data_IF_798265804916
#
_entry.id   IF_798265804916
#
_cell.length_a   1.000
_cell.length_b   1.000
_cell.length_c   1.000
_cell.angle_alpha   90.00
_cell.angle_beta   90.00
_cell.angle_gamma   90.00
#
_symmetry.space_group_name_H-M   'P 1'
#
loop_
_entity.id
_entity.type
_entity.pdbx_description
1 polymer ?
#
# COMPACT_ATOMS: atom_id res chain seq x y z
N UNK A 1 14.22 -6.58 -26.32
CA UNK A 1 13.50 -6.08 -25.22
C UNK A 1 14.30 -4.94 -24.85
N UNK A 2 13.25 -3.91 -24.34
CA UNK A 2 13.48 -2.44 -24.31
C UNK A 2 13.84 -2.76 -22.81
N UNK A 3 15.07 -2.31 -22.34
CA UNK A 3 15.97 -2.33 -20.53
C UNK A 3 15.04 -1.16 -20.20
N UNK A 4 13.72 -1.76 -19.97
CA UNK A 4 13.15 -0.38 -18.86
C UNK A 4 13.75 0.02 -17.65
N UNK A 5 14.01 1.14 -17.80
CA UNK A 5 15.19 2.07 -16.83
C UNK A 5 14.31 1.92 -15.52
N UNK A 6 14.58 1.34 -14.39
CA UNK A 6 14.08 1.38 -13.24
C UNK A 6 13.25 2.25 -12.43
N UNK A 7 12.31 2.59 -12.04
CA UNK A 7 12.05 4.29 -11.79
C UNK A 7 11.59 4.30 -10.36
N UNK A 8 12.11 5.57 -10.10
CA UNK A 8 12.60 6.23 -8.97
C UNK A 8 11.52 7.47 -8.90
N UNK A 9 10.81 7.33 -7.18
CA UNK A 9 9.88 8.71 -7.02
C UNK A 9 9.30 8.62 -5.80
N UNK A 10 8.69 9.01 -5.39
CA UNK A 10 8.53 9.43 -3.61
C UNK A 10 6.72 9.86 -3.26
N UNK A 11 6.78 9.07 -2.30
CA UNK A 11 5.42 9.67 -1.65
C UNK A 11 5.25 10.83 -1.09
N UNK A 12 3.90 11.47 -1.96
CA UNK A 12 3.73 12.83 -1.98
C UNK A 12 2.61 12.96 -1.00
N UNK A 13 2.40 13.70 -0.12
CA UNK A 13 1.75 13.83 1.44
C UNK A 13 0.94 15.32 0.94
N UNK A 14 -0.53 14.47 0.38
CA UNK A 14 -1.72 15.68 -0.39
C UNK A 14 -2.37 15.93 1.11
N UNK A 15 -2.67 16.64 1.52
CA UNK A 15 -3.31 17.19 2.98
C UNK A 15 -4.15 18.26 2.75
N UNK A 16 -5.20 18.72 3.56
CA UNK A 16 -6.00 19.57 3.61
C UNK A 16 -5.17 20.69 4.09
N UNK A 17 -5.48 21.83 3.90
CA UNK A 17 -4.75 23.47 3.86
C UNK A 17 -3.55 23.62 3.18
N UNK A 18 -3.06 22.71 2.34
CA UNK A 18 -2.09 22.95 1.30
C UNK A 18 -2.77 23.81 -0.16
N UNK A 19 -1.72 25.12 -0.54
CA UNK A 19 -2.09 25.44 -1.52
C UNK A 19 -1.94 24.84 -2.80
N UNK A 20 -2.37 25.29 -4.30
CA UNK A 20 -2.40 24.35 -5.58
C UNK A 20 -1.28 24.67 -5.78
N UNK A 21 -0.25 26.02 -5.35
CA UNK A 21 1.19 25.97 -5.67
C UNK A 21 1.88 25.21 -4.97
N UNK A 22 1.56 25.03 -3.51
CA UNK A 22 2.28 23.70 -2.73
C UNK A 22 2.17 22.37 -3.06
N UNK A 23 0.77 21.81 -3.69
CA UNK A 23 1.02 21.11 -4.76
C UNK A 23 2.21 20.79 -5.69
N UNK A 24 1.93 21.46 -6.54
CA UNK A 24 2.03 22.30 -8.08
C UNK A 24 3.99 21.84 -7.99
N UNK A 25 4.10 22.69 -6.43
CA UNK A 25 6.06 22.45 -6.01
C UNK A 25 6.07 21.60 -5.73
N UNK A 26 5.50 20.42 -4.85
CA UNK A 26 5.51 18.88 -4.89
C UNK A 26 6.15 18.38 -6.20
N UNK A 27 5.42 18.35 -7.19
CA UNK A 27 5.30 17.82 -8.03
C UNK A 27 6.59 18.31 -9.66
N UNK A 28 6.89 19.61 -9.27
CA UNK A 28 7.65 20.14 -9.98
C UNK A 28 8.94 19.62 -9.48
N UNK A 29 9.11 19.26 -7.67
CA UNK A 29 10.75 18.89 -7.01
C UNK A 29 10.94 17.40 -7.80
N UNK A 30 9.45 16.92 -7.80
CA UNK A 30 10.25 15.28 -7.97
C UNK A 30 10.58 15.59 -9.70
N UNK A 31 10.22 16.14 -10.99
CA UNK A 31 10.52 16.15 -12.10
C UNK A 31 12.00 17.02 -12.04
N UNK A 32 12.45 18.34 -11.41
CA UNK A 32 13.25 18.18 -11.45
C UNK A 32 14.54 16.92 -10.99
N UNK A 33 14.46 16.64 -9.79
CA UNK A 33 15.09 15.64 -9.58
C UNK A 33 15.38 14.28 -10.61
N UNK A 34 14.34 14.12 -11.58
CA UNK A 34 14.26 12.74 -12.61
C UNK A 34 13.63 11.76 -11.74
N UNK A 35 12.57 12.38 -10.73
CA UNK A 35 11.67 11.19 -10.28
C UNK A 35 10.48 11.34 -10.98
N UNK A 36 10.22 10.31 -11.27
CA UNK A 36 8.70 10.29 -12.62
C UNK A 36 7.55 9.46 -12.41
N UNK A 37 7.63 8.85 -10.54
CA UNK A 37 6.61 8.51 -9.94
C UNK A 37 6.44 9.44 -8.84
N UNK A 38 4.73 9.24 -8.67
CA UNK A 38 4.45 9.86 -7.41
C UNK A 38 3.83 8.37 -6.43
N UNK A 39 3.88 8.32 -5.58
CA UNK A 39 2.67 7.87 -4.72
C UNK A 39 1.69 8.92 -3.27
N UNK A 40 0.56 8.83 -3.58
CA UNK A 40 -0.57 9.75 -2.83
C UNK A 40 -1.45 8.64 -2.29
N UNK A 41 -1.97 9.09 -1.11
CA UNK A 41 -2.55 8.35 -0.36
C UNK A 41 -3.79 9.27 -0.03
N UNK A 42 -5.11 8.99 -0.66
CA UNK A 42 -6.42 9.39 -1.10
C UNK A 42 -7.42 8.81 0.09
N UNK A 43 -7.42 9.83 0.76
CA UNK A 43 -8.42 9.88 2.33
C UNK A 43 -9.75 10.06 1.60
N UNK A 44 -10.16 9.07 2.52
CA UNK A 44 -12.11 9.74 2.25
C UNK A 44 -12.12 10.83 2.96
N UNK A 45 -12.25 10.97 4.06
CA UNK A 45 -12.05 12.13 5.40
C UNK A 45 -11.60 13.45 4.47
N UNK A 46 -10.93 13.17 3.52
CA UNK A 46 -10.12 15.10 2.56
C UNK A 46 -11.57 15.30 1.55
N UNK A 47 -12.19 14.12 1.15
CA UNK A 47 -13.10 14.34 0.09
C UNK A 47 -14.70 14.24 0.00
N UNK A 48 -14.77 13.34 0.98
CA UNK A 48 -16.43 12.71 1.82
C UNK A 48 -16.57 14.23 3.05
N UNK A 49 -17.38 14.91 2.81
CA UNK A 49 -18.37 15.97 3.71
C UNK A 49 -19.08 16.26 3.55
N UNK A 50 -20.10 16.64 4.73
CA UNK A 50 -21.66 16.73 4.61
C UNK A 50 -22.69 15.85 3.54
N UNK A 51 -22.30 14.64 3.62
CA UNK A 51 -22.73 13.97 2.68
C UNK A 51 -22.64 14.06 0.73
N UNK A 52 -21.70 14.99 0.67
CA UNK A 52 -21.29 15.17 -0.17
C UNK A 52 -19.62 15.35 -0.88
N UNK A 53 -19.16 14.91 -2.13
CA UNK A 53 -17.99 14.37 -2.48
C UNK A 53 -17.14 15.88 -2.78
N UNK A 54 -16.18 16.16 -2.65
CA UNK A 54 -15.53 17.37 -2.79
C UNK A 54 -13.58 16.74 -3.59
N UNK A 55 -13.78 16.46 -4.48
CA UNK A 55 -12.20 15.60 -5.23
C UNK A 55 -11.27 16.84 -5.19
N UNK A 56 -11.86 18.49 -5.02
CA UNK A 56 -10.44 19.36 -5.76
C UNK A 56 -9.00 19.27 -5.07
N UNK A 57 -9.12 19.31 -3.77
CA UNK A 57 -7.77 18.93 -3.43
C UNK A 57 -6.62 17.85 -4.24
N UNK A 58 -7.51 16.96 -4.61
CA UNK A 58 -6.84 15.86 -4.94
C UNK A 58 -6.63 16.01 -6.55
N UNK A 59 -7.66 16.75 -7.41
CA UNK A 59 -7.93 17.12 -8.69
C UNK A 59 -6.23 18.32 -8.65
N UNK A 60 -6.13 18.76 -7.75
CA UNK A 60 -4.84 20.03 -8.04
C UNK A 60 -3.57 18.56 -8.36
N UNK A 61 -3.04 17.77 -7.54
CA UNK A 61 -2.30 16.67 -7.35
C UNK A 61 -2.19 16.18 -8.55
N UNK A 62 -3.49 15.48 -8.98
CA UNK A 62 -3.60 14.70 -10.11
C UNK A 62 -2.86 15.84 -11.95
N UNK A 63 -3.60 16.96 -11.99
CA UNK A 63 -3.38 17.92 -12.74
C UNK A 63 -2.10 18.40 -12.54
N UNK A 64 -1.56 18.53 -11.31
CA UNK A 64 0.13 19.11 -11.29
C UNK A 64 1.01 17.01 -11.58
N UNK A 65 0.30 16.32 -11.71
CA UNK A 65 0.99 14.90 -11.81
C UNK A 65 1.09 15.03 -13.72
N UNK A 66 0.13 15.53 -14.12
CA UNK A 66 -0.02 15.62 -15.26
C UNK A 66 0.70 16.70 -16.16
N UNK A 67 0.92 17.55 -15.77
CA UNK A 67 1.56 18.83 -15.83
C UNK A 67 2.71 18.65 -16.15
N UNK A 68 3.64 17.93 -15.25
CA UNK A 68 5.13 17.56 -14.92
C UNK A 68 5.17 16.40 -15.59
N UNK A 69 4.44 15.34 -15.96
CA UNK A 69 4.91 13.98 -16.29
C UNK A 69 5.28 12.82 -15.56
N UNK A 70 4.54 12.57 -14.09
CA UNK A 70 4.94 11.94 -12.98
C UNK A 70 3.46 11.11 -12.76
N UNK A 71 3.85 9.93 -12.92
CA UNK A 71 3.17 8.31 -12.79
C UNK A 71 2.63 8.45 -11.62
N UNK A 72 1.10 8.35 -11.64
CA UNK A 72 0.80 7.97 -9.61
C UNK A 72 0.46 6.53 -9.74
N UNK A 73 0.67 6.25 -8.38
CA UNK A 73 0.45 5.21 -7.66
C UNK A 73 -0.77 5.59 -6.49
N UNK A 74 -1.53 5.83 -7.27
CA UNK A 74 -2.96 6.22 -5.92
C UNK A 74 -3.51 5.23 -5.33
N UNK A 75 -3.34 5.42 -3.83
CA UNK A 75 -3.63 4.41 -2.63
C UNK A 75 -5.26 4.66 -2.03
N UNK A 76 -6.15 3.50 -2.48
CA UNK A 76 -6.88 3.79 -1.60
C UNK A 76 -7.56 3.97 -0.22
N UNK A 77 -8.61 5.04 0.28
CA UNK A 77 -7.62 4.83 1.52
C UNK A 77 -9.04 5.41 2.34
N UNK A 78 -10.42 4.01 1.87
CA UNK A 78 -11.40 4.46 2.86
C UNK A 78 -11.55 4.70 4.21
N UNK A 79 -11.92 5.86 4.48
CA UNK A 79 -12.06 6.50 5.59
C UNK A 79 -13.10 5.98 6.57
N UNK A 80 -13.20 5.79 7.53
CA UNK A 80 -15.03 5.46 8.46
C UNK A 80 -14.09 6.57 9.99
N UNK A 81 -15.40 6.70 10.43
CA UNK A 81 -14.65 8.11 11.70
C UNK A 81 -13.80 7.22 12.61
N UNK A 82 -13.60 5.75 12.68
CA UNK A 82 -12.60 5.32 13.66
C UNK A 82 -11.29 4.85 12.72
N UNK A 83 -10.59 5.70 11.69
CA UNK A 83 -9.34 5.40 11.78
C UNK A 83 -8.59 5.93 12.24
N UNK A 84 -7.82 4.98 12.67
CA UNK A 84 -6.61 5.26 12.24
C UNK A 84 -5.66 5.89 11.22
N UNK A 85 -4.94 6.36 11.18
CA UNK A 85 -4.35 6.93 10.07
C UNK A 85 -3.26 5.88 9.58
N UNK A 86 -2.22 5.43 10.71
CA UNK A 86 -1.79 4.36 10.84
C UNK A 86 -1.79 3.43 9.88
N UNK A 87 -1.20 2.82 9.01
CA UNK A 87 -0.99 1.59 8.55
C UNK A 87 -2.69 1.42 7.68
N UNK A 88 -3.54 2.54 7.71
CA UNK A 88 -4.75 2.39 6.71
C UNK A 88 -5.32 1.08 7.76
N UNK A 89 -6.99 1.05 6.70
CA UNK A 89 -7.79 0.16 6.75
C UNK A 89 -7.51 -1.30 6.42
N UNK A 90 -7.88 -2.09 7.67
CA UNK A 90 -7.25 -2.98 7.20
C UNK A 90 -8.42 -4.35 6.67
N UNK A 91 -9.77 -4.34 7.53
CA UNK A 91 -10.65 -5.61 7.04
C UNK A 91 -12.20 -4.59 7.19
N UNK A 92 -13.26 -4.84 6.33
CA UNK A 92 -14.94 -4.42 6.57
C UNK A 92 -15.16 -5.11 7.90
N UNK A 93 -15.95 -4.30 9.09
CA UNK A 93 -16.67 -4.49 9.96
C UNK A 93 -17.96 -5.12 9.81
N UNK A 94 -18.60 -4.95 8.68
CA UNK A 94 -19.93 -5.48 8.77
C UNK A 94 -20.15 -5.29 7.04
N UNK A 95 -21.54 -5.56 7.06
CA UNK A 95 -21.99 -5.47 5.92
C UNK A 95 -22.07 -3.82 5.15
N UNK A 96 -22.59 -3.08 6.07
CA UNK A 96 -22.63 -1.80 6.28
C UNK A 96 -21.56 -1.28 5.90
N UNK A 97 -20.63 -1.28 6.32
CA UNK A 97 -19.12 -0.75 6.30
C UNK A 97 -18.24 -0.95 5.01
N UNK A 98 -18.62 -2.36 4.44
CA UNK A 98 -18.44 -2.93 3.34
C UNK A 98 -19.01 -2.19 2.07
N UNK A 99 -20.17 -1.63 2.48
CA UNK A 99 -20.92 -0.87 1.28
C UNK A 99 -20.17 0.65 1.41
N UNK A 100 -20.20 1.15 1.98
CA UNK A 100 -19.46 2.59 2.73
C UNK A 100 -17.93 2.56 1.79
N UNK A 101 -17.51 0.65 1.93
CA UNK A 101 -16.08 1.14 1.45
C UNK A 101 -16.27 1.49 -0.38
N UNK A 102 -17.47 0.11 -0.76
CA UNK A 102 -17.60 0.11 -1.90
C UNK A 102 -18.20 1.50 -2.86
N UNK A 103 -19.05 2.20 -2.18
CA UNK A 103 -19.12 4.12 -2.47
C UNK A 103 -17.89 4.60 -2.26
N UNK A 104 -17.16 4.30 -1.39
CA UNK A 104 -16.00 5.46 -1.34
C UNK A 104 -15.18 4.86 -3.01
N UNK A 105 -14.94 3.84 -3.15
CA UNK A 105 -14.28 3.45 -4.06
C UNK A 105 -14.98 3.41 -5.43
N UNK A 106 -15.91 3.49 -5.55
CA UNK A 106 -16.48 3.93 -6.68
C UNK A 106 -16.77 5.42 -7.02
N UNK A 107 -16.78 6.19 -6.15
CA UNK A 107 -16.89 7.62 -6.52
C UNK A 107 -15.35 7.88 -6.58
N UNK A 108 -14.51 7.59 -6.28
CA UNK A 108 -13.27 7.99 -6.17
C UNK A 108 -12.58 7.39 -7.62
N UNK A 109 -12.55 5.83 -7.81
CA UNK A 109 -12.47 5.54 -9.11
C UNK A 109 -13.09 6.22 -10.44
N UNK A 110 -14.40 6.53 -9.85
CA UNK A 110 -14.90 6.89 -11.50
C UNK A 110 -14.13 8.65 -11.89
N UNK A 111 -14.07 9.07 -10.73
CA UNK A 111 -13.73 10.42 -11.20
C UNK A 111 -12.33 10.63 -11.42
N UNK A 112 -11.16 10.02 -11.19
CA UNK A 112 -9.79 10.59 -11.23
C UNK A 112 -9.55 8.81 -12.21
N UNK A 113 -10.18 8.37 -13.19
CA UNK A 113 -9.72 7.82 -13.92
C UNK A 113 -9.74 8.01 -15.14
N UNK A 114 -10.00 9.50 -15.17
CA UNK A 114 -9.72 10.44 -16.49
C UNK A 114 -8.47 10.54 -16.33
N UNK A 115 -7.89 10.99 -15.68
CA UNK A 115 -6.58 11.75 -15.51
C UNK A 115 -5.41 10.75 -16.25
N UNK A 116 -4.47 11.23 -17.01
CA UNK A 116 -3.67 10.26 -17.67
C UNK A 116 -2.48 9.98 -17.36
N UNK A 117 -1.96 10.72 -15.58
CA UNK A 117 -0.85 10.45 -14.81
C UNK A 117 -1.45 9.18 -13.91
N UNK A 118 -2.43 8.70 -13.86
CA UNK A 118 -3.07 7.88 -13.27
C UNK A 118 -2.07 6.23 -13.91
N UNK A 119 -1.56 5.70 -12.66
CA UNK A 119 -0.90 4.53 -13.40
C UNK A 119 -1.44 3.30 -12.58
N UNK A 120 -1.36 3.15 -11.59
CA UNK A 120 -2.09 1.89 -10.89
C UNK A 120 -2.91 2.65 -9.49
N UNK A 121 -3.78 1.60 -8.96
CA UNK A 121 -4.38 1.79 -7.58
C UNK A 121 -3.67 1.14 -7.07
N UNK A 122 -3.40 1.84 -5.66
CA UNK A 122 -2.89 0.81 -4.43
C UNK A 122 -4.23 -0.12 -3.66
N UNK A 123 -4.34 -1.32 -3.83
CA UNK A 123 -5.99 -1.30 -3.55
C UNK A 123 -5.82 -1.32 -2.04
N UNK A 124 -5.22 -1.51 -1.38
CA UNK A 124 -5.08 -1.00 0.14
C UNK A 124 -3.29 -1.12 0.40
N UNK A 125 -3.36 -0.16 1.68
CA UNK A 125 -1.74 0.10 2.70
C UNK A 125 -1.65 -0.90 3.02
N UNK A 126 -0.76 -1.51 3.06
CA UNK A 126 -0.73 -2.71 3.94
C UNK A 126 -1.10 -3.71 4.42
N UNK A 127 -1.80 -4.38 3.42
CA UNK A 127 -2.91 -5.49 3.90
C UNK A 127 -2.29 -6.79 5.03
N UNK A 128 -3.23 -6.66 5.98
CA UNK A 128 -2.98 -7.99 6.87
C UNK A 128 -1.60 -7.49 8.06
N UNK A 129 -1.05 -6.14 7.80
CA UNK A 129 -0.10 -5.86 9.14
C UNK A 129 -0.74 -5.71 10.43
N UNK A 130 0.34 -6.49 11.36
CA UNK A 130 0.05 -5.92 13.00
C UNK A 130 -0.72 -7.26 13.50
N UNK A 131 -0.95 -8.90 12.65
CA UNK A 131 -1.16 -9.94 13.23
C UNK A 131 -2.87 -9.85 14.01
N UNK A 132 -3.73 -8.77 13.14
CA UNK A 132 -4.61 -7.98 14.07
C UNK A 132 -5.46 -9.63 13.49
N UNK A 133 -6.25 -10.03 14.31
CA UNK A 133 -7.15 -11.61 14.19
C UNK A 133 -8.37 -10.83 14.08
N UNK A 134 -9.01 -11.23 13.00
CA UNK A 134 -10.49 -10.98 12.44
C UNK A 134 -11.61 -11.03 13.71
N UNK A 135 -12.26 -10.15 14.04
CA UNK A 135 -13.57 -9.56 14.80
C UNK A 135 -14.45 -10.29 13.89
N UNK A 136 -14.89 -11.37 14.32
CA UNK A 136 -16.42 -12.70 14.12
C UNK A 136 -17.77 -11.48 13.95
N UNK A 137 -17.60 -10.32 13.28
CA UNK A 137 -18.48 -10.32 12.84
C UNK A 137 -19.48 -11.28 12.21
N UNK A 138 -21.09 -10.75 11.99
CA UNK A 138 -21.72 -11.57 10.58
C UNK A 138 -21.18 -11.24 9.71
N UNK A 139 -20.74 -10.61 9.41
CA UNK A 139 -19.24 -10.35 7.74
C UNK A 139 -18.99 -11.67 7.87
N UNK A 140 -17.78 -11.30 9.13
CA UNK A 140 -16.63 -12.43 8.89
C UNK A 140 -17.02 -13.87 9.10
N UNK A 141 -18.05 -14.01 9.96
CA UNK A 141 -18.69 -15.46 10.02
C UNK A 141 -18.93 -15.85 8.56
N UNK A 142 -20.15 -15.01 7.70
CA UNK A 142 -20.62 -15.50 6.71
C UNK A 142 -19.27 -15.69 5.87
N UNK A 143 -18.31 -15.04 5.99
CA UNK A 143 -17.03 -15.40 5.17
C UNK A 143 -16.43 -16.26 5.26
N UNK A 144 -16.23 -16.70 7.17
CA UNK A 144 -15.78 -17.99 7.23
C UNK A 144 -16.86 -19.60 6.89
N UNK A 145 -17.89 -19.19 6.82
CA UNK A 145 -18.90 -20.47 6.98
C UNK A 145 -18.49 -20.82 5.12
N UNK A 146 -18.19 -20.05 4.68
CA UNK A 146 -18.05 -19.99 2.87
C UNK A 146 -16.74 -20.35 2.81
N UNK A 147 -15.70 -20.11 3.45
CA UNK A 147 -14.11 -20.77 3.28
C UNK A 147 -14.06 -22.49 3.49
N UNK A 148 -15.39 -22.52 4.97
CA UNK A 148 -15.32 -23.60 5.49
C UNK A 148 -16.28 -24.75 4.11
N UNK A 149 -16.67 -24.10 3.62
CA UNK A 149 -18.06 -24.91 2.45
C UNK A 149 -16.99 -25.61 1.24
N UNK A 150 -15.60 -24.74 0.85
CA UNK A 150 -14.84 -24.86 0.07
C UNK A 150 -14.53 -26.72 0.39
N UNK A 151 -14.22 -26.75 1.59
CA UNK A 151 -13.59 -28.20 1.93
C UNK A 151 -14.73 -29.28 2.10
N UNK A 152 -14.03 -30.30 1.71
CA UNK A 152 -15.07 -31.78 2.15
C UNK A 152 -15.30 -31.69 3.69
N UNK A 153 -16.34 -32.20 3.68
CA UNK A 153 -16.86 -32.88 5.35
C UNK A 153 -15.69 -33.50 6.06
N UNK A 154 -15.01 -34.48 5.70
CA UNK A 154 -14.07 -35.31 5.85
C UNK A 154 -12.87 -34.50 6.24
N UNK A 155 -12.84 -33.13 5.59
CA UNK A 155 -11.44 -32.37 6.22
C UNK A 155 -11.48 -31.35 6.89
N UNK A 156 -13.11 -31.38 7.01
CA UNK A 156 -13.30 -30.43 8.47
C UNK A 156 -12.93 -30.83 9.51
N UNK A 157 -13.23 -32.07 9.56
CA UNK A 157 -12.84 -32.65 11.25
C UNK A 157 -14.64 -32.78 12.08
N UNK A 158 -15.02 -33.93 12.72
CA UNK A 158 -15.89 -33.38 13.87
C UNK A 158 -15.47 -33.24 15.15
N UNK A 159 -15.43 -32.05 15.90
CA UNK A 159 -14.78 -32.27 17.33
C UNK A 159 -14.15 -31.65 17.96
N UNK A 160 -12.99 -31.01 16.52
CA UNK A 160 -11.77 -30.39 16.86
C UNK A 160 -11.64 -29.79 15.51
N UNK A 161 -10.51 -28.58 15.79
CA UNK A 161 -10.26 -27.73 14.60
C UNK A 161 -8.72 -28.44 14.25
N UNK A 162 -8.78 -28.55 12.99
CA UNK A 162 -7.79 -29.00 12.12
C UNK A 162 -6.56 -27.81 12.28
N UNK A 163 -5.63 -28.15 12.14
CA UNK A 163 -4.23 -27.35 12.06
C UNK A 163 -4.60 -26.00 10.63
N UNK A 164 -4.99 -26.87 9.71
CA UNK A 164 -5.61 -25.64 8.60
C UNK A 164 -6.76 -24.77 8.85
N UNK A 165 -7.58 -24.80 9.48
CA UNK A 165 -8.67 -24.24 9.78
C UNK A 165 -8.33 -23.34 10.93
N UNK A 166 -7.39 -22.66 11.70
CA UNK A 166 -6.98 -21.92 12.81
C UNK A 166 -7.72 -20.16 12.10
N UNK A 167 -7.24 -19.57 13.59
CA UNK A 167 -7.83 -18.31 12.91
C UNK A 167 -6.90 -17.46 12.22
N UNK A 168 -4.96 -17.55 12.38
CA UNK A 168 -4.40 -17.61 11.22
C UNK A 168 -4.79 -17.68 9.95
N UNK A 169 -4.61 -18.91 9.68
CA UNK A 169 -5.47 -19.30 7.77
C UNK A 169 -6.79 -18.82 7.79
N UNK A 170 -7.63 -18.66 8.70
CA UNK A 170 -8.97 -17.75 8.17
C UNK A 170 -8.46 -16.39 8.23
N UNK A 171 -7.26 -15.48 8.98
CA UNK A 171 -7.03 -14.24 8.63
C UNK A 171 -6.51 -14.15 7.29
N UNK A 172 -5.90 -15.01 6.77
CA UNK A 172 -4.99 -14.71 5.22
C UNK A 172 -6.26 -14.42 4.44
N UNK A 173 -6.98 -15.74 4.67
CA UNK A 173 -8.50 -15.97 3.32
C UNK A 173 -8.75 -14.87 3.52
N UNK A 174 -9.45 -14.47 4.54
CA UNK A 174 -10.43 -13.15 4.95
C UNK A 174 -9.82 -12.29 4.10
N UNK A 175 -8.71 -11.99 4.10
CA UNK A 175 -7.52 -10.81 3.47
C UNK A 175 -7.80 -10.34 2.10
N UNK A 176 -7.25 -12.14 1.89
CA UNK A 176 -7.40 -12.78 -0.02
C UNK A 176 -9.13 -12.04 -0.50
N UNK A 177 -10.13 -12.68 0.51
CA UNK A 177 -11.35 -12.74 -0.13
C UNK A 177 -11.51 -11.09 -0.19
N UNK A 178 -10.66 -9.99 0.39
CA UNK A 178 -11.33 -8.72 0.63
C UNK A 178 -10.47 -8.24 -0.31
N UNK A 179 -9.38 -8.19 -0.43
CA UNK A 179 -8.42 -7.54 -1.37
C UNK A 179 -9.00 -8.12 -2.88
N UNK A 180 -9.59 -9.32 -3.26
CA UNK A 180 -10.16 -9.38 -4.58
C UNK A 180 -11.25 -9.12 -4.64
N UNK A 181 -12.12 -8.75 -3.95
CA UNK A 181 -13.23 -7.50 -3.64
C UNK A 181 -13.14 -6.55 -4.19
N UNK A 182 -12.04 -5.53 -3.51
CA UNK A 182 -11.87 -4.28 -3.96
C UNK A 182 -11.23 -4.44 -5.68
N UNK A 183 -10.58 -5.19 -5.53
CA UNK A 183 -9.71 -5.24 -7.17
C UNK A 183 -10.88 -5.65 -8.37
N UNK A 184 -11.61 -6.71 -7.99
CA UNK A 184 -12.67 -6.83 -8.94
C UNK A 184 -13.74 -5.48 -8.99
N UNK A 185 -13.79 -4.83 -8.54
CA UNK A 185 -14.16 -3.14 -8.19
C UNK A 185 -13.68 -2.36 -9.00
N UNK A 186 -12.23 -2.51 -8.58
CA UNK A 186 -11.65 -1.81 -9.27
C UNK A 186 -11.65 -1.97 -10.88
N UNK A 187 -11.34 -3.14 -11.03
CA UNK A 187 -11.19 -3.61 -12.63
C UNK A 187 -12.26 -3.34 -13.51
N UNK A 188 -13.45 -3.62 -12.80
CA UNK A 188 -14.80 -3.02 -13.54
C UNK A 188 -15.33 -1.77 -13.61
N UNK A 189 -14.31 -0.74 -12.90
CA UNK A 189 -14.70 0.83 -13.21
C UNK A 189 -13.62 1.46 -13.82
N UNK A 190 -12.09 0.63 -13.78
CA UNK A 190 -10.86 1.46 -14.43
C UNK A 190 -10.37 0.06 -14.78
N UNK A 191 -10.76 -0.28 -15.87
CA UNK A 191 -9.81 -1.65 -16.65
C UNK A 191 -8.26 -1.82 -17.41
N UNK A 192 -8.40 -0.81 -17.19
CA UNK A 192 -6.89 0.27 -17.95
C UNK A 192 -5.98 0.57 -17.09
N UNK A 193 -6.27 0.60 -15.63
CA UNK A 193 -5.25 0.68 -14.80
C UNK A 193 -4.56 -0.73 -14.05
N UNK A 194 -3.97 -0.32 -13.24
CA UNK A 194 -3.23 -1.35 -12.52
C UNK A 194 -4.04 -1.51 -11.28
N UNK A 195 -3.19 -2.95 -10.95
CA UNK A 195 -3.96 -3.10 -9.50
C UNK A 195 -2.61 -3.39 -8.34
N UNK A 196 -2.62 -2.62 -7.28
CA UNK A 196 -1.24 -3.29 -6.38
C UNK A 196 -1.40 -3.01 -4.78
N UNK A 197 -0.61 -3.69 -4.21
CA UNK A 197 -0.76 -3.49 -2.88
C UNK A 197 0.44 -3.75 -2.58
N UNK A 198 0.88 -3.07 -0.86
CA UNK A 198 2.18 -3.07 -0.19
C UNK A 198 2.50 -3.70 1.32
N UNK A 199 2.19 -4.80 0.96
CA UNK A 199 2.62 -5.75 2.11
C UNK A 199 3.85 -5.13 3.35
N UNK A 200 3.08 -5.06 4.55
CA UNK A 200 4.45 -4.81 5.68
C UNK A 200 5.11 -5.46 6.17
N UNK A 201 6.13 -5.59 6.73
CA UNK A 201 6.62 -6.37 7.53
C UNK A 201 7.31 -7.97 7.16
N UNK A 202 7.29 -7.97 5.64
CA UNK A 202 7.07 -9.42 5.08
C UNK A 202 7.60 -10.46 5.72
N UNK A 203 9.14 -9.84 6.79
CA UNK A 203 10.05 -11.07 7.33
C UNK A 203 9.23 -11.63 8.35
N UNK A 204 8.44 -10.81 8.72
CA UNK A 204 7.64 -11.30 10.39
C UNK A 204 6.44 -11.93 9.77
N UNK A 205 5.81 -11.62 8.64
CA UNK A 205 3.95 -11.42 8.24
C UNK A 205 4.36 -12.45 6.92
N UNK A 206 5.17 -13.15 6.52
CA UNK A 206 5.19 -13.78 5.30
C UNK A 206 4.08 -14.75 5.18
N UNK A 207 3.84 -15.59 6.27
CA UNK A 207 2.12 -16.98 6.38
C UNK A 207 1.11 -15.93 6.44
N UNK A 208 1.35 -14.40 6.30
CA UNK A 208 -0.42 -13.76 6.64
C UNK A 208 -0.45 -13.31 4.90
N UNK A 209 0.34 -13.60 4.49
CA UNK A 209 -0.39 -13.52 2.55
C UNK A 209 -0.26 -14.83 1.72
N UNK A 210 -1.07 -14.66 1.17
CA UNK A 210 -1.49 -15.58 -0.27
C UNK A 210 -1.40 -15.02 -1.52
N UNK A 211 0.31 -14.94 -1.76
CA UNK A 211 0.69 -14.08 -3.12
C UNK A 211 0.27 -14.94 -4.11
N UNK A 212 0.12 -16.42 -3.91
CA UNK A 212 -0.69 -17.40 -5.28
C UNK A 212 -2.25 -16.98 -5.50
N UNK A 213 -2.26 -16.56 -4.79
CA UNK A 213 -3.79 -16.04 -5.00
C UNK A 213 -3.82 -14.66 -5.22
N UNK A 214 -3.18 -13.52 -4.88
CA UNK A 214 -3.25 -12.26 -5.71
C UNK A 214 -2.73 -12.17 -6.90
N UNK A 215 -1.70 -13.15 -7.51
CA UNK A 215 -1.19 -12.93 -8.89
C UNK A 215 -2.58 -13.03 -9.89
N UNK A 216 -3.57 -13.59 -9.41
CA UNK A 216 -4.74 -13.89 -10.26
C UNK A 216 -5.63 -12.63 -10.25
N UNK A 217 -5.38 -11.17 -9.43
CA UNK A 217 -6.49 -10.16 -9.15
C UNK A 217 -5.35 -8.69 -9.30
N UNK A 218 -3.94 -8.97 -9.19
CA UNK A 218 -2.99 -7.97 -9.10
C UNK A 218 -2.18 -7.79 -10.29
N UNK A 219 -1.44 -6.80 -10.64
CA UNK A 219 -0.74 -6.38 -11.98
C UNK A 219 0.41 -6.34 -11.63
N UNK A 220 0.97 -6.01 -10.14
CA UNK A 220 2.60 -5.53 -10.03
C UNK A 220 1.74 -5.78 -8.35
N UNK A 221 3.16 -6.36 -7.49
CA UNK A 221 2.99 -6.09 -6.21
C UNK A 221 3.87 -5.38 -5.58
N UNK A 222 3.85 -5.03 -4.12
CA UNK A 222 5.28 -4.20 -3.55
C UNK A 222 5.71 -4.49 -2.41
N UNK A 223 6.25 -3.92 -1.10
CA UNK A 223 6.89 -4.02 -0.16
C UNK A 223 6.82 -2.32 0.44
N UNK A 224 6.33 -2.88 1.84
CA UNK A 224 6.80 -1.48 2.60
C UNK A 224 8.13 -1.63 3.42
N UNK A 225 9.48 -0.86 3.36
CA UNK A 225 10.65 -1.52 3.69
C UNK A 225 11.15 0.08 4.59
N UNK A 226 11.21 0.43 5.80
CA UNK A 226 11.27 1.26 6.97
C UNK A 226 12.45 0.10 7.54
N UNK A 227 13.13 0.82 7.34
CA UNK A 227 14.28 0.46 8.07
C UNK A 227 14.40 0.39 9.28
N UNK A 228 14.22 1.37 9.93
CA UNK A 228 14.12 1.15 11.83
C UNK A 228 12.57 0.63 12.02
N UNK A 229 11.79 0.56 11.63
CA UNK A 229 10.96 -0.17 12.14
C UNK A 229 10.89 -2.00 12.00
N UNK A 230 11.23 -2.29 10.47
CA UNK A 230 11.15 -3.79 9.90
C UNK A 230 12.64 -4.30 10.17
N UNK A 231 13.70 -4.01 10.18
CA UNK A 231 14.46 -4.29 10.36
C UNK A 231 15.29 -4.50 11.93
N UNK A 232 14.65 -4.66 13.19
CA UNK A 232 14.99 -4.74 14.40
C UNK A 232 16.08 -5.87 14.72
N UNK A 233 15.69 -6.96 13.58
CA UNK A 233 16.70 -8.39 13.66
C UNK A 233 18.24 -8.02 13.13
N UNK A 234 18.74 -7.08 12.38
CA UNK A 234 19.92 -6.14 11.67
C UNK A 234 20.28 -5.10 12.38
N UNK A 235 21.91 -5.89 12.60
CA UNK A 235 22.23 -3.94 13.20
C UNK A 235 22.59 -2.79 11.75
N UNK A 236 22.74 -1.65 11.82
CA UNK A 236 22.56 -0.66 10.76
C UNK A 236 23.35 -0.91 9.79
N UNK A 237 24.23 -2.07 9.73
CA UNK A 237 25.21 -2.35 9.29
C UNK A 237 24.84 -3.45 8.00
N UNK A 238 24.04 -4.28 8.69
CA UNK A 238 23.17 -5.38 7.63
C UNK A 238 22.13 -4.66 7.02
N UNK A 239 21.72 -3.35 7.26
CA UNK A 239 20.80 -2.80 6.64
C UNK A 239 20.33 -3.35 4.80
N UNK A 240 21.53 -2.94 4.35
CA UNK A 240 21.31 -3.73 2.78
C UNK A 240 21.41 -4.77 2.81
N UNK A 241 21.45 -5.92 4.09
CA UNK A 241 21.24 -7.18 3.13
C UNK A 241 19.76 -7.61 3.28
N UNK A 242 19.34 -6.99 4.86
CA UNK A 242 17.49 -6.99 4.98
C UNK A 242 16.84 -6.43 3.54
N UNK A 243 17.11 -5.11 2.84
CA UNK A 243 16.91 -4.69 1.89
C UNK A 243 16.86 -6.06 0.55
N UNK A 244 17.91 -6.52 0.21
CA UNK A 244 18.14 -7.64 -0.52
C UNK A 244 17.47 -9.02 -0.35
N UNK A 245 17.51 -9.29 1.06
CA UNK A 245 16.39 -10.39 1.28
C UNK A 245 14.84 -10.16 1.01
N UNK A 246 14.23 -8.69 1.52
CA UNK A 246 13.12 -8.49 1.42
C UNK A 246 12.56 -8.14 -0.23
N UNK A 247 13.62 -7.64 -0.69
CA UNK A 247 13.70 -7.60 -2.61
C UNK A 247 13.24 -9.10 -2.95
N UNK A 248 14.45 -10.16 -2.95
CA UNK A 248 14.44 -11.41 -2.97
C UNK A 248 12.89 -12.29 -2.76
N UNK A 249 12.06 -11.92 -1.34
CA UNK A 249 11.23 -12.46 -1.06
C UNK A 249 9.43 -11.94 -2.07
N UNK A 250 9.79 -10.70 -1.79
CA UNK A 250 8.87 -9.86 -2.64
C UNK A 250 8.99 -10.56 -4.12
N UNK A 251 9.96 -10.21 -4.91
CA UNK A 251 10.17 -11.28 -6.74
C UNK A 251 9.63 -12.08 -6.55
N UNK A 252 10.04 -13.53 -5.98
CA UNK A 252 9.66 -14.80 -5.91
C UNK A 252 8.14 -14.85 -5.66
N UNK A 253 7.68 -14.03 -5.13
CA UNK A 253 6.40 -13.62 -4.42
C UNK A 253 5.59 -13.12 -5.47
N UNK A 254 6.22 -12.42 -6.10
CA UNK A 254 5.45 -11.58 -7.55
C UNK A 254 4.57 -12.67 -8.75
N UNK A 255 5.39 -13.96 -8.80
CA UNK A 255 5.05 -14.67 -9.49
C UNK A 255 5.29 -14.41 -11.14
N UNK A 256 6.29 -13.64 -11.28
CA UNK A 256 6.18 -13.53 -12.57
C UNK A 256 5.76 -11.78 -12.68
N UNK A 257 4.98 -11.17 -11.91
CA UNK A 257 4.01 -9.98 -12.32
C UNK A 257 5.41 -9.08 -11.60
N UNK A 258 5.61 -7.68 -12.06
CA UNK A 258 6.80 -6.68 -11.69
C UNK A 258 6.42 -6.32 -10.17
N UNK A 259 7.27 -5.95 -9.67
CA UNK A 259 7.50 -5.81 -8.18
C UNK A 259 8.21 -4.51 -8.05
N UNK A 260 7.71 -3.83 -6.91
CA UNK A 260 8.46 -2.70 -6.34
C UNK A 260 8.39 -2.58 -5.01
N UNK A 261 10.11 -1.73 -4.63
CA UNK A 261 9.67 -1.50 -3.09
C UNK A 261 8.65 0.13 -3.05
N UNK A 262 7.71 -0.22 -2.25
CA UNK A 262 6.72 0.79 -2.50
C UNK A 262 6.97 2.06 -1.48
N UNK A 263 7.87 1.42 -0.62
CA UNK A 263 7.41 2.63 0.89
C UNK A 263 9.12 1.70 0.71
N UNK A 264 10.09 2.92 0.58
CA UNK A 264 11.67 2.72 1.46
C UNK A 264 11.59 3.99 1.86
N UNK A 265 12.27 3.55 2.91
CA UNK A 265 13.00 5.01 4.13
C UNK A 265 13.45 5.98 3.68
N UNK A 266 13.28 7.29 3.33
CA UNK A 266 14.16 8.50 2.61
C UNK A 266 14.56 8.68 3.80
N UNK A 267 13.90 9.47 4.88
CA UNK A 267 14.36 10.46 5.82
C UNK A 267 14.83 10.27 6.80
N UNK A 268 14.69 11.44 7.98
CA UNK A 268 14.97 10.87 8.90
C UNK A 268 14.12 10.33 10.07
N UNK A 269 14.03 9.39 11.08
CA UNK A 269 13.25 8.64 12.01
C UNK A 269 13.70 8.89 13.63
N UNK A 270 13.04 9.83 14.45
CA UNK A 270 12.96 9.83 15.98
C UNK A 270 12.78 9.22 16.88
N UNK A 271 11.18 9.76 16.24
CA UNK A 271 10.26 9.15 17.26
C UNK A 271 9.10 8.19 16.79
N UNK A 272 9.24 8.17 15.56
CA UNK A 272 7.60 7.46 15.00
C UNK A 272 8.80 5.65 14.47
N UNK A 273 9.20 5.54 14.70
CA UNK A 273 10.25 4.54 14.33
C UNK A 273 10.50 3.31 15.89
N UNK A 274 10.94 1.79 15.12
CA UNK A 274 11.16 1.52 16.82
C UNK A 274 12.56 1.62 17.32
N UNK A 275 13.71 2.40 16.43
CA UNK A 275 14.99 2.51 16.47
C UNK A 275 15.02 4.07 16.31
N UNK A 276 15.70 5.45 16.39
CA UNK A 276 15.66 6.45 16.07
C UNK A 276 17.06 5.92 14.56
N UNK A 277 16.63 6.59 13.98
CA UNK A 277 17.79 6.07 12.31
C UNK A 277 17.74 7.79 11.34
N UNK A 278 18.82 7.84 11.08
CA UNK A 278 19.23 9.36 10.55
C UNK A 278 20.25 8.69 9.31
N UNK A 279 19.15 7.99 8.12
CA UNK A 279 20.25 7.62 6.73
C UNK A 279 21.20 8.57 6.29
N UNK A 280 22.04 8.87 5.94
CA UNK A 280 22.70 10.15 4.88
C UNK A 280 22.83 9.67 3.39
N UNK A 281 22.53 10.09 2.49
CA UNK A 281 22.69 10.05 1.46
C UNK A 281 23.70 8.87 0.71
N UNK A 282 25.20 8.83 1.18
CA UNK A 282 25.21 7.27 0.43
C UNK A 282 24.60 6.04 1.29
N UNK A 283 23.76 5.75 2.61
CA UNK A 283 22.91 4.96 3.01
C UNK A 283 21.49 5.01 2.31
N UNK A 284 21.17 5.89 1.55
CA UNK A 284 19.48 6.16 0.86
C UNK A 284 20.06 5.03 -0.55
N UNK A 285 21.20 6.09 -1.13
CA UNK A 285 21.70 5.53 -2.03
C UNK A 285 21.65 4.13 -2.34
N UNK A 286 22.42 3.30 -1.41
CA UNK A 286 22.78 2.26 -1.14
C UNK A 286 21.57 1.08 -1.15
N UNK A 287 20.57 1.72 -0.45
CA UNK A 287 19.08 0.80 -0.34
C UNK A 287 18.57 0.83 -1.75
N UNK A 288 18.36 2.10 -1.79
CA UNK A 288 17.89 2.33 -3.40
C UNK A 288 18.00 1.17 -4.61
N UNK A 289 20.16 1.29 -4.95
CA UNK A 289 20.54 0.57 -5.78
C UNK A 289 20.20 -1.30 -5.47
N UNK A 290 20.44 -1.44 -3.69
CA UNK A 290 20.58 -2.98 -3.15
C UNK A 290 18.91 -3.29 -4.14
N UNK A 291 17.76 -2.29 -4.13
CA UNK A 291 16.81 -2.93 -4.64
C UNK A 291 16.64 -3.03 -5.96
N UNK A 292 17.06 -1.97 -6.73
CA UNK A 292 17.12 -2.37 -8.22
C UNK A 292 18.01 -3.51 -8.50
N UNK A 293 19.25 -3.83 -7.86
CA UNK A 293 20.31 -4.81 -8.34
C UNK A 293 19.40 -6.27 -7.88
N UNK A 294 18.10 -6.32 -7.05
CA UNK A 294 17.55 -7.32 -6.89
C UNK A 294 16.75 -7.41 -7.62
N UNK A 295 16.30 -6.68 -8.73
CA UNK A 295 15.44 -6.54 -9.85
C UNK A 295 13.79 -5.86 -9.88
N UNK A 296 13.67 -4.87 -8.53
CA UNK A 296 12.78 -4.26 -8.39
C UNK A 296 12.92 -3.09 -9.61
N UNK A 297 11.14 -3.05 -10.03
CA UNK A 297 10.76 -2.20 -11.33
C UNK A 297 11.25 -0.85 -11.23
N UNK A 298 11.15 -0.54 -10.11
CA UNK A 298 10.87 0.82 -9.05
C UNK A 298 11.08 1.02 -7.51
N UNK A 299 11.20 1.79 -7.26
CA UNK A 299 11.17 2.08 -5.87
C UNK A 299 10.23 3.67 -5.66
N UNK A 300 9.84 3.50 -4.41
CA UNK A 300 9.07 4.89 -3.70
C UNK A 300 9.71 5.28 -2.74
N UNK A 301 10.29 6.13 -2.15
CA UNK A 301 10.35 6.77 -0.95
C UNK A 301 9.32 7.22 -0.56
N UNK A 302 10.01 6.73 1.05
CA UNK A 302 8.67 7.61 1.74
C UNK A 302 9.32 8.59 3.45
N UNK A 303 9.50 9.74 2.72
CA UNK A 303 8.64 10.70 2.01
C UNK A 303 9.11 11.18 1.29
N UNK A 304 8.40 12.51 0.32
CA UNK A 304 8.71 13.35 -0.13
C UNK A 304 9.02 14.86 0.71
N UNK A 305 7.67 14.86 1.47
CA UNK A 305 7.62 15.99 2.21
C UNK A 305 6.55 15.68 3.53
N UNK A 306 7.02 16.46 4.69
CA UNK A 306 7.45 15.37 5.57
C UNK A 306 5.31 16.17 5.95
N UNK A 307 4.44 15.10 6.69
CA UNK A 307 3.31 15.29 7.52
C UNK A 307 2.98 16.73 8.38
N UNK A 308 2.25 17.22 8.35
CA UNK A 308 2.26 18.19 9.27
C UNK A 308 1.41 17.73 10.79
N UNK A 309 1.21 16.76 10.45
CA UNK A 309 0.39 16.29 11.88
C UNK A 309 0.40 14.51 11.80
N UNK A 310 0.01 14.73 12.95
CA UNK A 310 0.29 12.95 13.40
C UNK A 310 1.08 12.00 13.91
N UNK A 311 1.52 10.31 14.20
CA UNK A 311 2.55 9.73 14.41
C UNK A 311 3.67 10.38 13.99
N UNK A 312 3.79 10.87 12.66
CA UNK A 312 4.95 10.64 11.79
C UNK A 312 5.23 12.32 11.27
N UNK A 313 4.26 13.14 12.13
CA UNK A 313 4.94 14.53 11.95
C UNK A 313 6.11 15.03 11.85
N UNK A 314 6.66 15.77 10.84
CA UNK A 314 8.16 16.61 10.69
C UNK A 314 9.25 15.38 10.57
N UNK A 315 8.67 14.29 10.62
CA UNK A 315 9.66 13.19 10.03
C UNK A 315 9.53 12.29 8.69
N UNK A 316 10.75 11.85 8.69
CA UNK A 316 10.64 10.69 7.17
C UNK A 316 11.09 11.92 5.85
N UNK A 317 10.49 13.15 5.81
CA UNK A 317 11.19 13.72 4.39
C UNK A 317 12.37 13.57 3.58
N UNK A 318 12.44 13.53 2.51
CA UNK A 318 14.41 13.61 1.96
C UNK A 318 14.09 14.53 1.80
#
# INVERSE_FOLDING_TARGET
QQCDVPQIGAQVFVEPGQTPEDIDGFFRLLRDNGMKVARIRMFGAHMYRGGEWDFSLYDEAFRAADKYGVRLFATLFPVTDELNDVGGFKFPRSKAHLREIDDYITAVVSHFRQYESLWTWVLQNEPGSGGTRVAMTDLAREVYDRWLADFPPEERGEGYLKADFTQEKFLTYYTTWYLNHIAQLVERLDPQRGRHINPHQILGTLPDYDFPAYSKFLTSVGASLHLSWHFGMFSQREYPLGVSLMSDIIRHNALGNPFWITELQGGNVTASGNVPYCPTAAHTAQYLWTAIASGAEGVIFWSLNQRAAVMEAGEWGL
#
